data_IF_992283396020
#
_entry.id   IF_992283396020
#
_cell.length_a   1.000
_cell.length_b   1.000
_cell.length_c   1.000
_cell.angle_alpha   90.00
_cell.angle_beta   90.00
_cell.angle_gamma   90.00
#
_symmetry.space_group_name_H-M   'P 1'
#
loop_
_entity.id
_entity.type
_entity.pdbx_description
1 polymer ?
#
# COMPACT_ATOMS: atom_id res chain seq x y z
N UNK A 1 -17.37 11.22 6.16
CA UNK A 1 -16.20 11.17 7.22
C UNK A 1 -16.53 10.03 8.25
N UNK A 2 -16.31 8.65 8.87
CA UNK A 2 -16.53 8.01 9.97
C UNK A 2 -14.69 7.32 9.89
N UNK A 3 -13.84 8.33 10.82
CA UNK A 3 -12.48 8.08 10.91
C UNK A 3 -12.37 7.83 12.42
N UNK A 4 -13.14 6.73 13.07
CA UNK A 4 -12.77 6.20 14.33
C UNK A 4 -11.95 5.59 14.27
N UNK A 5 -10.14 6.15 14.25
CA UNK A 5 -9.07 5.92 14.09
C UNK A 5 -8.48 4.70 14.73
N UNK A 6 -8.53 4.22 15.63
CA UNK A 6 -8.75 2.97 15.86
C UNK A 6 -8.67 1.66 15.84
N UNK A 7 -10.15 1.48 15.53
CA UNK A 7 -11.01 0.48 14.86
C UNK A 7 -10.22 0.19 13.13
N UNK A 8 -10.65 1.32 12.79
CA UNK A 8 -10.15 0.70 10.81
C UNK A 8 -8.87 0.91 10.97
N UNK A 9 -7.61 0.67 11.51
CA UNK A 9 -6.29 0.75 11.71
C UNK A 9 -6.50 -1.26 11.63
N UNK A 10 -6.40 -1.86 12.85
CA UNK A 10 -6.16 -2.76 12.87
C UNK A 10 -6.73 -4.05 11.43
N UNK A 11 -8.10 -3.42 10.96
CA UNK A 11 -9.24 -3.84 10.04
C UNK A 11 -8.00 -3.99 8.75
N UNK A 12 -7.82 -3.18 8.79
CA UNK A 12 -6.47 -2.28 7.77
C UNK A 12 -5.34 -3.45 7.08
N UNK A 13 -4.87 -3.64 8.75
CA UNK A 13 -3.42 -4.74 8.62
C UNK A 13 -3.91 -6.46 8.46
N UNK A 14 -4.93 -6.55 9.73
CA UNK A 14 -5.72 -7.95 9.28
C UNK A 14 -5.78 -8.44 7.85
N UNK A 15 -7.13 -7.69 6.99
CA UNK A 15 -7.39 -7.75 6.11
C UNK A 15 -6.07 -7.51 4.76
N UNK A 16 -5.27 -6.73 4.60
CA UNK A 16 -4.43 -7.23 4.17
C UNK A 16 -2.98 -8.46 4.08
N UNK A 17 -3.24 -8.45 5.30
CA UNK A 17 -2.22 -9.96 5.73
C UNK A 17 -3.21 -11.45 5.12
N UNK A 18 -4.02 -10.95 5.21
CA UNK A 18 -5.18 -11.84 4.91
C UNK A 18 -5.37 -12.12 2.44
N UNK A 19 -5.16 -10.90 2.47
CA UNK A 19 -5.28 -10.38 1.10
C UNK A 19 -3.48 -11.05 0.51
N UNK A 20 -2.56 -11.45 1.23
CA UNK A 20 -1.09 -11.89 1.47
C UNK A 20 -0.44 -10.36 0.79
N UNK A 21 -0.68 -9.01 1.31
CA UNK A 21 -0.42 -7.73 0.98
C UNK A 21 0.52 -7.84 2.39
N UNK A 22 1.64 -6.92 2.40
CA UNK A 22 2.24 -6.21 3.52
C UNK A 22 1.66 -4.84 3.31
N UNK A 23 0.74 -4.84 4.62
CA UNK A 23 0.06 -3.17 4.79
C UNK A 23 2.18 -2.20 4.93
N UNK A 24 1.98 -1.30 4.33
CA UNK A 24 2.99 0.07 4.45
C UNK A 24 2.32 1.01 5.26
N UNK A 25 1.41 0.55 6.11
CA UNK A 25 0.64 1.88 7.26
C UNK A 25 1.68 1.70 8.53
N UNK A 26 1.18 3.14 8.86
CA UNK A 26 2.43 3.72 10.22
C UNK A 26 1.17 3.39 11.17
N UNK A 27 1.67 2.35 12.26
CA UNK A 27 0.68 1.82 13.47
C UNK A 27 0.63 2.85 14.42
N UNK A 28 -0.66 3.45 15.28
CA UNK A 28 -0.79 4.11 16.27
C UNK A 28 0.43 3.37 17.78
N UNK A 29 1.11 4.45 17.93
CA UNK A 29 1.98 4.04 19.15
C UNK A 29 1.44 3.27 20.39
N UNK A 30 0.52 3.64 20.72
CA UNK A 30 -0.39 3.21 21.92
C UNK A 30 -1.49 1.90 21.17
N UNK A 31 -1.35 1.37 20.09
CA UNK A 31 -1.83 0.32 19.76
C UNK A 31 -1.13 -0.70 19.57
N UNK A 32 0.27 -0.36 19.57
CA UNK A 32 1.55 -1.42 18.51
C UNK A 32 1.03 -2.69 19.29
N UNK A 33 1.15 -3.24 20.90
CA UNK A 33 1.03 -4.52 21.05
C UNK A 33 -0.10 -4.76 20.97
N UNK A 34 -0.82 -4.28 21.04
CA UNK A 34 -2.61 -4.99 20.82
C UNK A 34 -2.86 -5.34 19.14
N UNK A 35 -1.86 -4.57 18.54
CA UNK A 35 -2.04 -4.58 16.81
C UNK A 35 -1.38 -5.96 16.85
N UNK A 36 0.22 -6.47 17.37
CA UNK A 36 0.75 -7.60 17.40
C UNK A 36 0.10 -8.77 17.94
N UNK A 37 -0.85 -8.31 19.05
CA UNK A 37 -1.33 -9.29 19.60
C UNK A 37 -2.93 -10.05 18.38
N UNK A 38 -3.02 -8.88 18.22
CA UNK A 38 -4.38 -9.56 17.25
C UNK A 38 -3.95 -10.26 15.73
N UNK A 39 -2.62 -9.82 15.22
CA UNK A 39 -1.90 -10.39 13.96
C UNK A 39 -1.60 -11.55 14.31
N UNK A 40 -0.73 -12.19 15.79
CA UNK A 40 -0.58 -13.03 16.19
C UNK A 40 -2.02 -14.05 16.74
N UNK A 41 -2.98 -13.94 16.79
CA UNK A 41 -4.38 -14.61 16.60
C UNK A 41 -5.19 -14.05 15.49
N UNK A 42 -4.82 -13.68 14.35
CA UNK A 42 -5.15 -14.03 13.08
C UNK A 42 -5.61 -15.20 12.44
N UNK A 43 -6.58 -15.84 12.78
CA UNK A 43 -7.05 -17.15 11.88
C UNK A 43 -6.31 -16.92 10.56
N UNK A 44 -5.45 -18.18 10.18
CA UNK A 44 -5.52 -18.26 8.72
C UNK A 44 -6.74 -18.84 7.69
N UNK A 45 -7.66 -17.97 7.16
CA UNK A 45 -9.03 -18.28 7.13
C UNK A 45 -8.71 -18.68 5.24
N UNK A 46 -7.90 -19.51 5.19
CA UNK A 46 -7.64 -20.41 4.04
C UNK A 46 -8.51 -21.60 4.13
N UNK A 47 -9.54 -21.31 3.91
CA UNK A 47 -11.13 -22.14 4.16
C UNK A 47 -10.90 -22.07 2.51
N UNK A 48 -11.06 -23.47 1.72
CA UNK A 48 -11.42 -23.49 0.29
C UNK A 48 -10.34 -24.87 -0.29
N UNK A 49 -9.39 -25.70 1.00
CA UNK A 49 -8.09 -26.58 0.38
C UNK A 49 -8.48 -28.05 0.95
N UNK A 50 -8.97 -28.79 0.41
CA UNK A 50 -8.90 -30.36 0.75
C UNK A 50 -8.04 -30.91 0.54
N UNK A 51 -7.52 -32.09 0.93
CA UNK A 51 -5.95 -32.68 1.24
C UNK A 51 -5.84 -32.85 0.23
N UNK A 52 -5.96 -32.57 -1.44
CA UNK A 52 -5.61 -33.08 -2.52
C UNK A 52 -4.71 -31.82 -2.99
N UNK A 53 -4.69 -30.65 -1.95
CA UNK A 53 -4.04 -29.66 -2.31
C UNK A 53 -2.92 -29.21 -1.31
N UNK A 54 -2.59 -29.61 -0.49
CA UNK A 54 -1.75 -29.98 0.90
C UNK A 54 -0.69 -29.22 0.84
N UNK A 55 0.27 -29.40 -0.21
CA UNK A 55 1.93 -29.02 -0.25
C UNK A 55 1.74 -27.35 -0.88
N UNK A 56 0.62 -27.10 -1.87
CA UNK A 56 0.09 -25.87 -2.02
C UNK A 56 -0.46 -24.94 -0.75
N UNK A 57 -1.28 -25.58 0.08
CA UNK A 57 -1.60 -25.66 1.23
C UNK A 57 -0.44 -24.87 2.70
N UNK A 58 0.27 -25.77 2.27
CA UNK A 58 1.89 -25.15 3.29
C UNK A 58 2.51 -24.51 2.33
N UNK A 59 2.70 -24.52 1.48
CA UNK A 59 3.32 -23.31 0.63
C UNK A 59 2.51 -22.11 0.89
N UNK A 60 1.44 -21.96 1.16
CA UNK A 60 0.46 -20.78 0.97
C UNK A 60 0.35 -20.18 2.20
N UNK A 61 0.65 -21.25 3.68
CA UNK A 61 0.52 -20.50 4.70
C UNK A 61 1.92 -20.37 5.34
N UNK A 62 2.99 -20.79 4.56
CA UNK A 62 4.33 -20.29 4.72
C UNK A 62 4.79 -18.71 4.57
N UNK A 63 3.99 -18.76 3.38
CA UNK A 63 4.48 -17.57 2.58
C UNK A 63 3.33 -16.22 3.70
N UNK A 64 2.19 -16.58 3.77
CA UNK A 64 0.98 -16.31 4.73
C UNK A 64 2.05 -15.66 6.10
N UNK A 65 2.47 -16.74 6.80
CA UNK A 65 3.93 -16.53 7.83
C UNK A 65 4.67 -15.54 7.59
N UNK A 66 5.35 -15.38 6.83
CA UNK A 66 6.68 -14.79 6.14
C UNK A 66 5.78 -13.06 6.39
N UNK A 67 4.72 -13.11 5.26
CA UNK A 67 3.96 -12.03 5.38
C UNK A 67 3.80 -11.41 6.46
N UNK A 68 3.32 -12.18 7.56
CA UNK A 68 2.95 -11.68 8.91
C UNK A 68 4.41 -10.93 9.77
N UNK A 69 4.98 -11.89 9.50
CA UNK A 69 6.39 -11.94 10.39
C UNK A 69 7.43 -10.56 9.47
N UNK A 70 7.23 -10.66 8.97
CA UNK A 70 7.59 -9.12 7.75
C UNK A 70 6.97 -8.16 8.23
N UNK A 71 5.56 -8.21 8.41
CA UNK A 71 5.00 -7.07 8.37
C UNK A 71 5.02 -6.72 9.78
N UNK A 72 5.05 -7.84 11.05
CA UNK A 72 5.48 -7.11 12.49
C UNK A 72 6.75 -6.97 12.81
N UNK A 73 7.87 -7.24 12.11
CA UNK A 73 9.08 -6.67 12.09
C UNK A 73 9.17 -5.23 11.67
N UNK A 74 8.50 -5.35 10.58
CA UNK A 74 8.19 -3.50 10.27
C UNK A 74 7.34 -2.66 11.15
N UNK A 75 6.65 -2.98 11.49
CA UNK A 75 5.34 -2.20 12.76
C UNK A 75 6.39 -1.96 14.00
N UNK A 76 7.49 -3.47 14.19
CA UNK A 76 8.65 -2.55 15.20
C UNK A 76 9.64 -2.07 14.98
N UNK A 77 10.26 -2.05 13.60
CA UNK A 77 10.90 -1.30 12.97
C UNK A 77 10.56 -0.19 12.01
N UNK A 78 9.95 0.21 11.91
CA UNK A 78 9.27 1.41 11.30
C UNK A 78 9.88 2.48 11.11
N UNK A 79 11.09 3.17 11.30
CA UNK A 79 11.93 3.84 10.94
C UNK A 79 12.94 3.29 9.34
N UNK A 80 13.41 1.79 9.53
CA UNK A 80 13.91 1.10 8.91
C UNK A 80 13.58 0.97 6.86
N UNK A 81 11.98 1.74 7.23
CA UNK A 81 11.41 1.13 5.92
C UNK A 81 10.52 2.85 5.30
N UNK A 82 10.44 3.81 6.29
CA UNK A 82 9.78 4.92 6.52
C UNK A 82 10.58 5.99 5.06
N UNK A 83 11.66 5.62 4.50
CA UNK A 83 12.05 5.93 3.21
C UNK A 83 11.08 5.49 1.93
N UNK A 84 11.09 4.21 2.00
CA UNK A 84 10.57 3.01 1.21
C UNK A 84 8.76 3.95 0.91
N UNK A 85 8.52 3.98 2.57
CA UNK A 85 6.70 4.41 2.74
C UNK A 85 7.04 5.65 1.67
N UNK A 86 8.17 6.73 2.01
CA UNK A 86 7.88 8.16 1.41
C UNK A 86 7.59 7.82 -0.10
N UNK A 87 8.69 7.27 -0.81
CA UNK A 87 8.92 7.11 -2.14
C UNK A 87 7.26 6.46 -2.63
N UNK A 88 6.77 5.61 -2.04
CA UNK A 88 5.04 5.19 -2.27
C UNK A 88 4.28 6.55 -1.77
N UNK A 89 4.39 7.39 -1.37
CA UNK A 89 3.24 8.19 -1.19
C UNK A 89 3.72 8.98 -1.92
N UNK A 90 5.03 9.51 -2.61
CA UNK A 90 5.22 10.28 -3.47
C UNK A 90 4.91 10.03 -5.02
N UNK A 91 4.60 8.63 -5.32
CA UNK A 91 3.51 8.02 -6.62
C UNK A 91 2.33 8.54 -6.27
N UNK A 92 1.80 8.24 -5.41
CA UNK A 92 0.34 8.23 -5.20
C UNK A 92 -0.18 10.33 -5.16
N UNK A 93 0.60 10.88 -4.82
CA UNK A 93 0.99 12.00 -4.78
C UNK A 93 1.08 12.34 -5.94
N UNK A 94 1.83 12.08 -7.37
CA UNK A 94 1.82 12.52 -8.75
C UNK A 94 1.05 12.06 -9.01
N UNK A 95 0.43 10.77 -9.04
CA UNK A 95 -1.16 10.31 -9.32
C UNK A 95 -2.36 10.68 -9.43
N UNK A 96 -2.11 11.60 -8.04
CA UNK A 96 -3.25 12.11 -8.23
C UNK A 96 -3.25 13.74 -8.19
N UNK A 97 -2.03 14.33 -8.18
CA UNK A 97 -2.43 16.12 -8.42
C UNK A 97 -2.03 16.10 -10.40
N UNK A 98 -0.89 15.67 -10.57
CA UNK A 98 -0.51 15.40 -12.08
C UNK A 98 -1.60 14.72 -12.87
N UNK A 99 -2.02 13.52 -12.54
CA UNK A 99 -2.84 12.88 -13.27
C UNK A 99 -3.75 12.45 -12.89
N UNK A 100 -4.31 13.43 -11.93
CA UNK A 100 -5.92 13.15 -11.56
C UNK A 100 -6.51 12.08 -11.39
N UNK A 101 -5.67 11.40 -10.93
CA UNK A 101 -6.28 9.79 -10.80
C UNK A 101 -7.22 9.87 -9.85
N UNK A 102 -7.42 10.44 -8.50
CA UNK A 102 -8.89 10.56 -7.99
C UNK A 102 -9.49 11.30 -8.72
N UNK A 103 -9.71 12.32 -9.66
CA UNK A 103 -11.18 12.56 -10.28
C UNK A 103 -11.43 11.42 -11.79
N UNK A 104 -10.49 10.46 -11.91
CA UNK A 104 -10.47 9.51 -12.76
C UNK A 104 -12.27 8.87 -12.81
N UNK A 105 -13.12 9.31 -13.99
CA UNK A 105 -14.17 8.64 -14.48
C UNK A 105 -13.85 7.62 -15.45
N UNK A 106 -14.47 6.28 -15.70
CA UNK A 106 -13.89 5.28 -16.47
C UNK A 106 -15.90 4.49 -16.36
N UNK A 107 -15.95 4.45 -17.12
CA UNK A 107 -17.43 3.36 -17.31
C UNK A 107 -17.04 2.10 -17.17
N UNK A 108 -15.80 1.49 -17.73
CA UNK A 108 -15.99 -0.20 -17.70
C UNK A 108 -14.75 -0.38 -16.66
N UNK A 109 -14.65 -1.35 -15.90
CA UNK A 109 -14.04 -1.50 -15.15
C UNK A 109 -12.75 -1.84 -15.88
N UNK A 110 -12.03 -2.67 -16.20
CA UNK A 110 -11.44 -3.46 -17.44
C UNK A 110 -10.23 -2.04 -18.05
N UNK A 111 -10.97 -1.02 -17.83
CA UNK A 111 -10.39 0.03 -18.50
C UNK A 111 -9.69 0.92 -17.27
N UNK A 112 -10.86 1.06 -16.58
CA UNK A 112 -10.28 1.78 -14.89
C UNK A 112 -8.83 1.07 -14.93
N UNK A 113 -8.44 -0.68 -14.62
CA UNK A 113 -7.39 -0.79 -14.43
C UNK A 113 -6.24 -0.33 -15.20
N UNK A 114 -6.55 -0.41 -16.52
CA UNK A 114 -5.65 -0.30 -17.15
C UNK A 114 -4.83 1.34 -17.23
N UNK A 115 -6.05 2.03 -17.10
CA UNK A 115 -5.84 3.89 -16.88
C UNK A 115 -5.01 3.78 -15.47
N UNK A 116 -5.19 2.88 -14.63
CA UNK A 116 -5.05 2.96 -13.03
C UNK A 116 -3.45 2.62 -13.53
N UNK A 117 -3.07 1.38 -14.56
CA UNK A 117 -1.98 0.75 -14.64
C UNK A 117 -0.59 2.33 -14.89
N UNK A 118 -1.10 2.78 -16.18
CA UNK A 118 -0.19 3.59 -17.22
C UNK A 118 -0.25 4.54 -15.99
N UNK A 119 -1.07 5.25 -15.41
CA UNK A 119 -1.05 6.45 -14.82
C UNK A 119 0.12 6.22 -13.08
N UNK A 120 -0.13 4.93 -12.32
CA UNK A 120 1.23 4.79 -11.50
C UNK A 120 2.41 4.40 -12.28
N UNK A 121 2.45 3.47 -13.44
CA UNK A 121 3.88 3.85 -13.86
C UNK A 121 4.60 4.38 -14.48
N UNK A 122 3.33 5.41 -15.59
CA UNK A 122 4.42 7.19 -15.66
C UNK A 122 4.84 7.81 -14.62
N UNK A 123 3.89 8.22 -13.47
CA UNK A 123 4.38 8.42 -12.05
C UNK A 123 5.53 7.97 -11.61
N UNK A 124 5.85 6.71 -11.61
CA UNK A 124 7.17 6.07 -11.67
C UNK A 124 8.47 6.59 -12.04
N UNK A 125 7.92 6.85 -13.13
CA UNK A 125 8.92 7.23 -14.63
C UNK A 125 9.32 8.31 -13.80
N UNK A 126 8.59 9.16 -13.91
CA UNK A 126 8.53 10.65 -13.78
C UNK A 126 9.41 11.49 -12.17
N UNK A 127 9.24 10.07 -11.22
CA UNK A 127 9.76 10.21 -10.03
C UNK A 127 11.07 9.89 -10.00
N UNK A 128 11.98 8.70 -10.70
CA UNK A 128 12.56 8.37 -10.97
C UNK A 128 13.94 9.27 -11.76
N UNK A 129 13.19 9.90 -12.90
CA UNK A 129 13.27 10.85 -13.69
C UNK A 129 13.83 12.45 -12.48
N UNK A 130 13.11 12.31 -11.89
CA UNK A 130 13.20 13.64 -10.70
C UNK A 130 14.56 13.43 -10.15
N UNK A 131 14.33 12.02 -9.32
CA UNK A 131 15.93 11.40 -8.66
C UNK A 131 17.03 11.69 -9.34
N UNK A 132 17.05 11.00 -10.88
CA UNK A 132 18.26 11.19 -11.47
C UNK A 132 18.87 12.87 -11.80
N UNK A 133 17.57 13.86 -11.89
CA UNK A 133 18.58 14.84 -11.81
C UNK A 133 18.24 16.00 -10.68
N UNK A 134 18.38 15.17 -9.45
CA UNK A 134 18.63 15.94 -7.95
C UNK A 134 17.15 16.77 -8.09
N UNK A 135 16.36 16.45 -8.66
CA UNK A 135 14.87 17.68 -8.64
C UNK A 135 14.29 17.08 -7.46
N UNK A 136 14.19 18.04 -6.53
CA UNK A 136 12.95 18.14 -5.44
C UNK A 136 11.66 17.95 -5.45
N UNK A 137 10.96 16.68 -5.56
CA UNK A 137 9.83 15.97 -5.17
C UNK A 137 8.64 16.82 -4.96
N UNK A 138 8.98 17.62 -3.64
CA UNK A 138 8.03 17.63 -2.84
C UNK A 138 7.50 19.28 -3.70
N UNK A 139 8.57 19.99 -4.20
CA UNK A 139 8.67 21.36 -4.95
C UNK A 139 8.14 21.25 -6.54
N UNK A 140 8.80 19.90 -6.85
CA UNK A 140 8.23 19.50 -8.37
C UNK A 140 6.85 19.13 -8.54
N UNK A 141 6.03 17.84 -8.18
CA UNK A 141 5.28 17.82 -8.17
C UNK A 141 3.85 18.50 -8.15
N UNK A 142 3.82 19.31 -6.94
CA UNK A 142 2.80 20.75 -6.94
C UNK A 142 3.31 21.81 -8.47
N UNK A 143 4.28 22.46 -8.65
CA UNK A 143 4.21 22.70 -9.76
C UNK A 143 3.50 22.36 -11.17
N UNK A 144 4.08 21.13 -11.05
CA UNK A 144 3.74 20.54 -12.14
C UNK A 144 2.01 20.18 -11.94
N UNK A 145 2.02 20.10 -11.29
CA UNK A 145 0.35 19.85 -10.62
C UNK A 145 -0.32 21.23 -11.25
N UNK A 146 0.19 22.49 -11.29
CA UNK A 146 -1.02 23.50 -11.65
C UNK A 146 -0.69 23.86 -13.11
N UNK A 147 -0.19 23.45 -13.63
CA UNK A 147 -0.31 23.52 -15.03
C UNK A 147 -1.14 22.83 -15.91
N UNK A 148 -1.75 21.89 -15.08
CA UNK A 148 -3.15 20.84 -15.78
C UNK A 148 -3.85 21.89 -15.21
N UNK A 149 -4.20 22.72 -14.12
CA UNK A 149 -5.59 23.62 -13.80
C UNK A 149 -5.30 25.10 -14.99
N UNK A 150 -4.33 25.08 -15.69
CA UNK A 150 -4.51 26.37 -16.35
C UNK A 150 -4.64 26.39 -17.68
N UNK A 151 -5.34 24.96 -18.29
CA UNK A 151 -5.18 24.84 -19.93
C UNK A 151 -7.03 23.91 -19.59
#
# INVERSE_FOLDING_TARGET
>A
MIADAGFFAYVNYLDTARLRVIPVIKSRSDCKEKLIEKLENCPSYLVWFGKRYRTQLEELLDEFREILQKTMKWVENYDDFKDLRGQIEHIFKATKMIFGMDKMHVYYRKHCFWKAFIILYISSLLLQFLNLNGVNKNRAIPLLAQNRHSS
#
